data_IF_502118519817
#
_entry.id   IF_502118519817
#
_cell.length_a   1.000
_cell.length_b   1.000
_cell.length_c   1.000
_cell.angle_alpha   90.00
_cell.angle_beta   90.00
_cell.angle_gamma   90.00
#
_symmetry.space_group_name_H-M   'P 1'
#
loop_
_entity.id
_entity.type
_entity.pdbx_description
1 polymer ?
#
# COMPACT_ATOMS: atom_id res chain seq x y z
N UNK A 1 69.47 7.30 36.87
CA UNK A 1 67.97 7.64 36.80
C UNK A 1 67.41 8.79 35.96
N UNK A 2 67.90 9.67 35.45
CA UNK A 2 67.56 10.95 35.31
C UNK A 2 67.25 10.54 33.72
N UNK A 3 68.13 9.84 33.20
CA UNK A 3 68.10 9.93 31.29
C UNK A 3 67.45 8.44 31.44
N UNK A 4 66.67 7.24 32.49
CA UNK A 4 66.14 6.12 31.83
C UNK A 4 64.30 7.48 31.75
N UNK A 5 64.20 8.13 32.52
CA UNK A 5 63.06 8.98 32.83
C UNK A 5 62.59 9.86 31.61
N UNK A 6 64.05 10.26 31.36
CA UNK A 6 63.58 11.07 30.11
C UNK A 6 62.94 10.30 28.44
N UNK A 7 63.83 9.24 28.44
CA UNK A 7 63.47 8.00 27.21
C UNK A 7 62.27 7.37 27.43
N UNK A 8 61.29 6.67 29.06
CA UNK A 8 60.00 6.40 28.85
C UNK A 8 59.11 7.90 28.73
N UNK A 9 59.46 8.93 29.03
CA UNK A 9 58.16 10.32 28.88
C UNK A 9 58.87 10.50 26.83
N UNK A 10 59.77 9.96 26.64
CA UNK A 10 60.00 10.18 24.90
C UNK A 10 58.80 9.15 24.04
N UNK A 11 59.33 8.33 24.65
CA UNK A 11 58.64 6.68 24.16
C UNK A 11 57.29 6.65 24.46
N UNK A 12 56.54 7.52 25.82
CA UNK A 12 54.72 7.49 25.74
C UNK A 12 54.43 8.31 24.70
N UNK A 13 55.04 9.53 24.44
CA UNK A 13 54.76 10.86 23.59
C UNK A 13 55.21 9.92 22.42
N UNK A 14 55.68 9.75 22.24
CA UNK A 14 55.85 9.05 20.18
C UNK A 14 54.77 7.82 20.19
N UNK A 15 54.40 7.21 21.62
CA UNK A 15 53.10 6.28 21.30
C UNK A 15 51.78 6.66 21.13
N UNK A 16 51.84 8.13 21.45
CA UNK A 16 50.88 8.72 21.68
C UNK A 16 50.34 9.63 20.70
N UNK A 17 51.70 9.88 19.68
CA UNK A 17 51.29 10.74 18.35
C UNK A 17 51.17 9.40 17.58
N UNK A 18 51.92 7.92 17.71
CA UNK A 18 51.09 7.18 16.33
C UNK A 18 49.92 6.99 16.69
N UNK A 19 49.60 6.85 17.65
CA UNK A 19 48.13 6.49 18.03
C UNK A 19 47.15 7.10 17.18
N UNK A 20 47.77 8.49 18.11
CA UNK A 20 46.51 10.00 17.38
C UNK A 20 46.65 10.06 15.65
N UNK A 21 47.67 9.87 14.99
CA UNK A 21 47.84 9.95 13.05
C UNK A 21 46.95 8.45 12.99
N UNK A 22 47.60 7.44 13.58
CA UNK A 22 46.10 6.62 12.80
C UNK A 22 45.15 6.58 13.55
N UNK A 23 43.85 6.97 14.44
CA UNK A 23 43.06 7.15 14.68
C UNK A 23 42.53 8.18 13.53
N UNK A 24 43.41 9.61 13.20
CA UNK A 24 43.04 10.71 12.36
C UNK A 24 42.74 9.77 10.87
N UNK A 25 43.47 8.70 10.70
CA UNK A 25 43.75 8.07 9.16
C UNK A 25 42.69 7.52 9.27
N UNK A 26 42.17 6.32 9.93
CA UNK A 26 41.42 5.40 10.31
C UNK A 26 39.78 6.59 9.76
N UNK A 27 39.59 7.62 10.83
CA UNK A 27 38.84 8.37 11.03
C UNK A 27 38.45 8.81 9.36
N UNK A 28 40.00 9.10 8.65
CA UNK A 28 39.74 10.06 7.42
C UNK A 28 38.97 8.48 6.51
N UNK A 29 39.45 7.69 6.62
CA UNK A 29 39.40 6.42 5.60
C UNK A 29 37.68 5.84 5.74
N UNK A 30 37.26 5.88 6.81
CA UNK A 30 36.17 5.83 7.67
C UNK A 30 34.53 6.71 6.91
N UNK A 31 35.21 7.87 7.09
CA UNK A 31 34.50 9.01 6.38
C UNK A 31 34.37 9.18 4.60
N UNK A 32 35.58 8.97 4.45
CA UNK A 32 35.85 8.65 2.69
C UNK A 32 34.82 7.14 2.04
N UNK A 33 34.78 6.12 2.89
CA UNK A 33 34.01 5.21 2.34
C UNK A 33 32.75 5.31 2.82
N UNK A 34 32.66 5.87 3.79
CA UNK A 34 30.49 6.23 4.08
C UNK A 34 30.39 7.45 2.94
N UNK A 35 31.23 7.97 2.52
CA UNK A 35 31.01 9.21 1.32
C UNK A 35 31.03 8.62 0.02
N UNK A 36 31.11 7.21 -0.20
CA UNK A 36 31.32 7.04 -1.57
C UNK A 36 30.26 7.84 -2.48
N UNK A 37 30.59 7.95 -3.81
CA UNK A 37 29.57 8.42 -4.63
C UNK A 37 28.76 7.39 -4.68
N UNK A 38 28.68 6.34 -4.97
CA UNK A 38 27.70 5.16 -4.69
C UNK A 38 26.64 5.16 -4.06
N UNK A 39 27.30 4.98 -2.87
CA UNK A 39 26.29 5.40 -1.73
C UNK A 39 24.83 6.77 -1.98
N UNK A 40 25.63 7.56 -2.34
CA UNK A 40 24.76 8.71 -2.68
C UNK A 40 23.56 8.38 -4.02
N UNK A 41 24.71 7.96 -5.22
CA UNK A 41 23.69 7.34 -6.29
C UNK A 41 22.99 6.24 -5.99
N UNK A 42 23.00 5.19 -5.37
CA UNK A 42 21.84 4.31 -4.58
C UNK A 42 20.89 4.95 -4.01
N UNK A 43 21.11 5.72 -2.68
CA UNK A 43 19.76 7.13 -2.62
C UNK A 43 18.59 7.83 -3.33
N UNK A 44 19.75 7.90 -4.47
CA UNK A 44 18.71 8.94 -5.56
C UNK A 44 18.13 7.91 -6.36
N UNK A 45 18.58 6.78 -6.63
CA UNK A 45 18.02 5.54 -7.41
C UNK A 45 16.56 5.10 -6.73
N UNK A 46 16.87 5.00 -5.05
CA UNK A 46 15.85 4.48 -4.32
C UNK A 46 14.31 5.60 -4.29
N UNK A 47 15.14 6.75 -4.02
CA UNK A 47 14.24 7.63 -4.09
C UNK A 47 13.62 8.18 -5.43
N UNK A 48 14.32 8.37 -6.91
CA UNK A 48 13.38 7.84 -7.80
C UNK A 48 12.50 6.73 -8.05
N UNK A 49 13.17 5.42 -7.81
CA UNK A 49 12.23 4.27 -7.60
C UNK A 49 10.96 4.84 -6.83
N UNK A 50 10.84 5.23 -5.78
CA UNK A 50 9.96 5.61 -4.60
C UNK A 50 9.05 6.52 -5.52
N UNK A 51 9.69 7.37 -5.86
CA UNK A 51 8.62 8.34 -6.70
C UNK A 51 7.69 7.59 -8.02
N UNK A 52 7.91 7.24 -8.69
CA UNK A 52 7.11 6.27 -9.33
C UNK A 52 5.84 5.07 -8.89
N UNK A 53 6.24 4.72 -7.47
CA UNK A 53 5.63 3.78 -7.27
C UNK A 53 3.84 4.62 -6.26
N UNK A 54 3.25 4.16 -6.36
CA UNK A 54 1.79 4.64 -5.83
C UNK A 54 1.02 3.80 -5.38
N UNK A 55 0.90 3.85 -4.24
CA UNK A 55 -0.21 2.84 -3.14
C UNK A 55 -1.17 2.69 -3.34
N UNK A 56 -1.79 1.60 -3.61
CA UNK A 56 -3.40 2.01 -3.55
C UNK A 56 -3.88 0.59 -2.35
N UNK A 57 -4.74 1.28 -1.40
CA UNK A 57 -4.91 0.59 -0.61
C UNK A 57 -6.50 0.05 -0.53
N UNK A 58 -6.15 -1.43 -0.47
CA UNK A 58 -7.83 -2.25 -0.95
C UNK A 58 -7.68 -2.82 0.72
N UNK A 59 -9.62 -2.12 0.75
CA UNK A 59 -10.20 -2.32 1.75
C UNK A 59 -11.74 -2.73 2.16
N UNK A 60 -12.21 -3.56 3.14
CA UNK A 60 -13.47 -3.81 2.59
C UNK A 60 -13.83 -5.17 4.06
N UNK A 61 -15.15 -5.38 4.02
CA UNK A 61 -15.24 -6.19 4.97
C UNK A 61 -14.99 -7.68 3.97
N UNK A 62 -14.85 -9.04 5.66
CA UNK A 62 -14.26 -10.24 4.83
C UNK A 62 -15.62 -10.93 4.02
N UNK A 63 -15.58 -11.13 2.90
CA UNK A 63 -15.84 -12.07 1.63
C UNK A 63 -16.32 -10.92 0.78
N UNK A 64 -16.21 -9.21 1.00
CA UNK A 64 -16.55 -8.69 -0.33
C UNK A 64 -16.24 -8.48 -1.93
N UNK A 65 -14.73 -9.40 -1.75
CA UNK A 65 -14.77 -9.86 -2.94
C UNK A 65 -12.88 -9.27 -3.24
N UNK A 66 -12.33 -8.69 -2.10
CA UNK A 66 -10.97 -7.63 -2.32
C UNK A 66 -10.19 -8.47 -3.20
N UNK A 67 -9.59 -9.70 -2.50
CA UNK A 67 -8.48 -10.86 -3.07
C UNK A 67 -9.24 -11.17 -3.94
N UNK A 68 -9.96 -11.58 -5.27
CA UNK A 68 -10.96 -11.83 -6.21
C UNK A 68 -10.69 -10.53 -7.00
N UNK A 69 -10.76 -9.31 -7.03
CA UNK A 69 -10.33 -7.31 -7.48
C UNK A 69 -8.78 -7.94 -7.79
N UNK A 70 -8.11 -8.52 -6.70
CA UNK A 70 -6.52 -8.01 -7.09
C UNK A 70 -6.09 -9.55 -8.38
N UNK A 71 -6.99 -10.05 -7.71
CA UNK A 71 -6.39 -11.62 -8.56
C UNK A 71 -6.78 -11.19 -10.18
N UNK A 72 -7.61 -10.71 -10.18
CA UNK A 72 -8.40 -9.67 -11.44
C UNK A 72 -7.92 -9.08 -12.35
N UNK A 73 -6.68 -8.08 -11.84
CA UNK A 73 -6.21 -7.02 -12.36
C UNK A 73 -4.65 -7.63 -12.71
N UNK A 74 -3.91 -8.83 -12.31
CA UNK A 74 -3.18 -9.37 -12.42
C UNK A 74 -3.09 -10.13 -13.85
N UNK A 75 -2.30 -9.81 -15.03
CA UNK A 75 -2.33 -10.06 -16.42
C UNK A 75 -1.85 -11.71 -16.47
N UNK A 76 -2.36 -12.13 -17.06
CA UNK A 76 -1.71 -13.37 -17.37
C UNK A 76 -1.43 -14.95 -15.97
N UNK A 77 -1.47 -16.12 -16.28
CA UNK A 77 -0.85 -17.33 -15.62
C UNK A 77 -1.74 -18.07 -14.01
N UNK A 78 -2.56 -16.90 -13.43
CA UNK A 78 -2.97 -17.09 -12.22
C UNK A 78 -4.18 -17.85 -12.60
N UNK A 79 -4.53 -17.88 -13.80
CA UNK A 79 -5.73 -18.85 -14.52
C UNK A 79 -5.49 -20.76 -13.60
N UNK A 80 -4.67 -21.07 -13.53
CA UNK A 80 -3.98 -22.54 -12.80
C UNK A 80 -4.28 -22.28 -11.27
N UNK A 81 -4.30 -21.28 -10.66
CA UNK A 81 -4.40 -20.69 -9.12
C UNK A 81 -5.66 -20.39 -8.67
N UNK A 82 -6.59 -20.18 -9.55
CA UNK A 82 -7.83 -19.71 -8.72
C UNK A 82 -8.69 -21.18 -8.02
N UNK A 83 -7.85 -21.24 -6.75
CA UNK A 83 -8.84 -21.73 -5.50
C UNK A 83 -10.05 -20.88 -4.98
N UNK A 84 -10.96 -21.31 -4.92
CA UNK A 84 -12.04 -20.75 -3.54
C UNK A 84 -10.92 -19.62 -2.75
N UNK A 85 -10.89 -18.72 -3.36
CA UNK A 85 -10.85 -17.85 -1.94
C UNK A 85 -11.20 -17.55 -0.60
N UNK A 86 -9.77 -17.94 -0.21
CA UNK A 86 -10.39 -18.05 1.57
C UNK A 86 -10.45 -16.53 2.24
N UNK A 87 -11.26 -16.33 3.38
CA UNK A 87 -10.70 -15.19 4.29
C UNK A 87 -9.52 -14.55 4.15
N UNK A 88 -8.70 -13.77 3.85
CA UNK A 88 -7.54 -13.12 4.04
C UNK A 88 -7.49 -12.82 5.46
N UNK A 89 -6.39 -13.62 6.20
CA UNK A 89 -6.35 -13.11 7.50
C UNK A 89 -4.97 -12.64 8.10
N UNK A 90 -5.09 -11.58 7.34
CA UNK A 90 -3.64 -10.60 7.24
C UNK A 90 -3.65 -9.85 6.41
N UNK A 91 -2.93 -10.01 5.54
CA UNK A 91 -2.09 -8.81 4.31
C UNK A 91 -2.16 -9.56 3.47
N UNK A 92 -2.22 -9.09 2.07
CA UNK A 92 -1.48 -9.27 0.54
C UNK A 92 -1.06 -8.13 -0.06
N UNK A 93 -0.05 -8.28 -0.90
CA UNK A 93 0.82 -7.04 -1.37
C UNK A 93 0.68 -7.64 -3.25
N UNK A 94 0.30 -6.57 -3.62
CA UNK A 94 0.80 -6.75 -5.18
C UNK A 94 1.33 -5.80 -6.01
N UNK A 95 1.92 -5.77 -6.96
CA UNK A 95 2.33 -4.61 -7.99
C UNK A 95 2.18 -4.96 -9.01
N UNK A 96 1.73 -3.91 -9.76
CA UNK A 96 1.16 -3.96 -11.48
C UNK A 96 1.99 -2.49 -11.91
N UNK A 97 2.80 -2.95 -12.83
CA UNK A 97 3.45 -2.05 -13.13
C UNK A 97 2.28 -1.62 -14.69
N UNK A 98 2.41 0.11 -14.59
CA UNK A 98 1.93 0.88 -15.56
C UNK A 98 2.76 1.74 -16.11
N UNK A 99 2.60 2.18 -17.53
CA UNK A 99 3.68 2.79 -18.36
C UNK A 99 3.96 3.93 -17.66
N UNK A 100 3.13 4.59 -16.72
CA UNK A 100 3.60 6.01 -16.21
C UNK A 100 3.71 5.96 -14.81
N UNK A 101 3.73 4.79 -13.96
CA UNK A 101 3.90 5.01 -12.75
C UNK A 101 3.40 3.16 -12.18
N UNK A 102 4.56 2.57 -11.19
CA UNK A 102 3.96 1.26 -10.52
C UNK A 102 3.06 1.53 -9.51
N UNK A 103 1.76 0.67 -9.82
CA UNK A 103 0.72 0.84 -8.75
C UNK A 103 0.95 -0.69 -7.98
N UNK A 104 1.35 -0.22 -6.74
CA UNK A 104 1.23 -1.08 -5.38
C UNK A 104 0.36 -1.19 -4.38
N UNK A 105 -0.49 -2.57 -4.59
CA UNK A 105 -1.58 -2.47 -4.10
C UNK A 105 -1.35 -3.38 -2.64
N UNK A 106 -1.99 -2.68 -1.50
CA UNK A 106 -1.87 -3.57 -0.03
C UNK A 106 -3.32 -3.84 0.11
N UNK A 107 -4.07 -5.24 0.06
CA UNK A 107 -4.98 -5.57 0.71
C UNK A 107 -5.05 -5.70 2.08
N UNK A 108 -5.68 -5.42 2.91
CA UNK A 108 -5.89 -5.78 4.44
C UNK A 108 -7.40 -7.06 4.40
N UNK A 109 -7.05 -7.77 5.54
CA UNK A 109 -8.46 -8.20 5.47
C UNK A 109 -9.65 -7.66 6.46
N UNK A 110 -10.32 -8.29 6.21
CA UNK A 110 -11.71 -7.59 6.60
C UNK A 110 -12.25 -7.80 7.99
N UNK A 111 -11.84 -8.73 9.03
CA UNK A 111 -12.23 -9.90 9.86
C UNK A 111 -12.13 -8.33 10.89
N UNK A 112 -12.74 -8.14 12.23
CA UNK A 112 -13.21 -7.23 12.93
C UNK A 112 -11.93 -7.02 13.97
N UNK A 113 -11.05 -8.02 13.67
CA UNK A 113 -9.49 -7.99 14.28
C UNK A 113 -8.50 -7.24 13.86
N UNK A 114 -8.71 -7.41 12.47
CA UNK A 114 -7.77 -6.14 11.43
C UNK A 114 -8.48 -5.06 11.07
N UNK A 115 -9.62 -4.97 11.18
CA UNK A 115 -10.11 -3.43 10.74
C UNK A 115 -9.66 -2.58 11.49
N UNK A 116 -9.55 -2.64 13.00
CA UNK A 116 -9.10 -1.75 13.72
C UNK A 116 -7.47 -1.15 13.55
N UNK A 117 -6.65 -1.53 12.47
CA UNK A 117 -5.64 -1.29 12.02
C UNK A 117 -5.63 -0.66 10.83
N UNK A 118 -6.74 -0.69 10.22
CA UNK A 118 -6.47 0.10 8.66
C UNK A 118 -6.62 1.59 8.63
N UNK A 119 -6.64 1.96 9.81
CA UNK A 119 -6.45 3.99 9.69
C UNK A 119 -4.86 3.85 9.66
N UNK A 120 -4.07 3.27 10.09
CA UNK A 120 -2.58 3.13 10.20
C UNK A 120 -1.85 3.24 9.17
N UNK A 121 -2.78 2.48 7.84
CA UNK A 121 -2.28 2.47 6.43
C UNK A 121 -2.36 4.02 5.74
N UNK A 122 -3.72 4.46 5.91
CA UNK A 122 -3.99 5.50 4.83
C UNK A 122 -2.97 6.85 4.93
N UNK A 123 -2.19 6.61 5.77
CA UNK A 123 -1.13 8.27 5.56
C UNK A 123 -0.10 7.81 4.72
N UNK A 124 0.42 6.54 4.07
CA UNK A 124 0.94 6.23 2.93
C UNK A 124 0.01 6.01 1.90
N UNK A 125 -1.32 6.16 1.65
CA UNK A 125 -2.07 5.38 0.59
C UNK A 125 -2.14 6.71 -0.68
N UNK A 126 -1.88 6.58 -1.81
CA UNK A 126 -2.23 7.34 -2.38
C UNK A 126 -3.93 7.20 -3.05
N UNK A 127 -4.55 6.25 -2.96
CA UNK A 127 -6.10 6.07 -2.94
C UNK A 127 -6.38 4.84 -2.35
N UNK A 128 -7.66 5.16 -1.93
CA UNK A 128 -8.46 4.03 -1.32
C UNK A 128 -9.62 3.34 -2.40
N UNK A 129 -9.38 1.77 -2.07
CA UNK A 129 -10.37 1.25 -2.53
C UNK A 129 -10.96 0.72 -1.83
N UNK A 130 -12.72 0.95 -1.29
CA UNK A 130 -13.09 0.19 -0.72
C UNK A 130 -14.54 -0.78 -1.03
N UNK A 131 -14.00 -2.13 -0.94
CA UNK A 131 -15.25 -3.20 -1.82
C UNK A 131 -15.92 -3.64 -0.79
N UNK A 132 -17.22 -3.41 -1.48
CA UNK A 132 -18.47 -3.87 -0.90
C UNK A 132 -19.39 -5.20 -1.53
N UNK A 133 -19.55 -5.63 -0.68
CA UNK A 133 -20.82 -7.18 -0.97
C UNK A 133 -22.01 -7.00 -1.21
N UNK A 134 -22.26 -6.30 -2.29
CA UNK A 134 -23.64 -5.61 -3.01
C UNK A 134 -24.61 -6.18 -2.48
N UNK A 135 -24.50 -7.95 -2.30
CA UNK A 135 -25.78 -8.72 -1.92
C UNK A 135 -25.87 -9.55 -0.61
N UNK A 136 -24.60 -8.32 0.22
CA UNK A 136 -25.23 -8.66 2.23
C UNK A 136 -25.41 -7.51 2.53
N UNK A 137 -26.73 -7.46 2.40
CA UNK A 137 -27.30 -5.94 2.77
C UNK A 137 -27.83 -6.38 4.36
N UNK A 138 -27.71 -7.04 4.70
CA UNK A 138 -27.39 -6.78 6.31
C UNK A 138 -25.91 -6.44 7.13
N UNK A 139 -25.05 -6.52 6.22
CA UNK A 139 -23.40 -5.99 6.76
C UNK A 139 -23.60 -4.69 6.03
N UNK A 140 -24.41 -3.77 5.09
CA UNK A 140 -24.24 -2.45 4.71
C UNK A 140 -24.43 -1.54 5.78
N UNK A 141 -25.04 -1.82 7.24
CA UNK A 141 -24.68 -0.51 7.67
C UNK A 141 -23.13 -0.50 8.70
N UNK A 142 -22.69 -1.93 8.72
CA UNK A 142 -21.43 -2.00 9.15
C UNK A 142 -20.45 -1.58 8.40
N UNK A 143 -20.33 -1.84 6.80
CA UNK A 143 -19.75 -1.42 6.00
C UNK A 143 -19.64 0.54 5.91
N UNK A 144 -20.69 0.75 6.24
CA UNK A 144 -20.96 2.22 5.91
C UNK A 144 -20.39 2.80 6.82
N UNK A 145 -20.39 1.92 8.13
CA UNK A 145 -19.64 2.97 9.34
C UNK A 145 -18.07 3.00 9.38
N UNK A 146 -17.80 1.57 8.56
CA UNK A 146 -16.04 1.56 8.70
C UNK A 146 -16.01 2.72 7.65
N UNK A 147 -16.13 2.13 6.68
CA UNK A 147 -15.80 3.64 5.27
C UNK A 147 -16.31 4.88 6.02
N UNK A 148 -16.86 5.62 6.54
CA UNK A 148 -16.75 6.64 7.46
C UNK A 148 -15.77 6.86 7.93
N UNK A 149 -15.52 5.99 8.67
CA UNK A 149 -14.63 5.66 9.93
C UNK A 149 -13.24 6.58 9.09
N UNK A 150 -12.80 5.93 8.14
CA UNK A 150 -11.84 6.00 7.39
C UNK A 150 -11.39 7.28 6.73
N UNK A 151 -13.21 7.68 6.16
CA UNK A 151 -12.91 8.65 5.50
C UNK A 151 -12.68 10.02 6.55
N UNK A 152 -13.08 10.04 7.96
CA UNK A 152 -12.55 10.88 8.73
C UNK A 152 -10.99 10.82 9.21
N UNK A 153 -10.27 9.69 8.87
CA UNK A 153 -8.83 10.17 9.39
C UNK A 153 -7.94 10.60 8.18
N UNK A 154 -8.48 10.68 6.92
CA UNK A 154 -7.63 11.13 5.29
C UNK A 154 -8.63 12.12 4.89
N UNK A 155 -9.22 13.05 4.97
CA UNK A 155 -10.28 14.19 4.21
C UNK A 155 -10.49 14.17 3.00
N UNK A 156 -8.47 14.20 2.71
CA UNK A 156 -8.40 14.88 1.10
C UNK A 156 -8.15 13.22 0.24
N UNK A 157 -8.06 11.96 0.73
CA UNK A 157 -7.52 10.73 0.01
C UNK A 157 -8.70 10.64 -1.13
N UNK A 158 -8.25 10.03 -1.97
CA UNK A 158 -9.26 9.99 -2.87
C UNK A 158 -9.45 8.30 -3.39
N UNK A 159 -11.07 8.13 -2.79
CA UNK A 159 -11.89 7.22 -2.90
C UNK A 159 -12.65 6.81 -3.84
N UNK A 160 -12.24 5.07 -4.14
CA UNK A 160 -13.05 4.39 -5.49
C UNK A 160 -13.96 3.52 -4.11
N UNK A 161 -15.08 3.10 -4.21
CA UNK A 161 -16.47 2.59 -3.67
C UNK A 161 -16.24 1.57 -4.95
N UNK A 162 -15.84 0.09 -4.38
CA UNK A 162 -16.60 -0.74 -5.41
C UNK A 162 -17.72 -2.02 -5.07
N UNK A 163 -18.99 -1.72 -5.69
CA UNK A 163 -20.31 -2.13 -5.55
C UNK A 163 -20.13 -3.54 -6.20
N UNK A 164 -19.29 -4.99 -5.49
CA UNK A 164 -19.35 -6.18 -5.98
C UNK A 164 -20.39 -6.67 -5.95
N UNK A 165 -20.39 -8.26 -6.97
CA UNK A 165 -21.08 -9.49 -6.48
C UNK A 165 -22.45 -8.65 -6.69
N UNK A 166 -22.37 -7.85 -8.29
CA UNK A 166 -23.84 -7.54 -8.64
C UNK A 166 -24.37 -8.26 -9.88
N UNK A 167 -23.71 -9.79 -9.56
CA UNK A 167 -24.46 -10.62 -10.35
C UNK A 167 -25.46 -11.75 -9.67
N UNK A 168 -25.40 -11.43 -8.12
CA UNK A 168 -25.95 -12.02 -7.39
C UNK A 168 -27.76 -11.37 -7.08
N UNK A 169 -28.83 -12.11 -6.96
CA UNK A 169 -30.20 -12.41 -7.38
C UNK A 169 -30.32 -10.78 -6.54
N UNK A 170 -30.06 -10.99 -4.90
CA UNK A 170 -30.34 -9.86 -3.72
C UNK A 170 -29.09 -8.67 -3.96
N UNK A 171 -28.81 -8.00 -4.77
CA UNK A 171 -27.71 -7.54 -5.17
C UNK A 171 -28.03 -6.11 -4.98
N UNK A 172 -28.15 -4.99 -4.21
CA UNK A 172 -28.58 -4.02 -4.30
C UNK A 172 -27.39 -3.19 -5.80
N UNK A 173 -28.30 -2.18 -6.06
CA UNK A 173 -28.53 -1.52 -7.44
C UNK A 173 -27.01 -0.27 -6.71
N UNK A 174 -26.37 0.39 -7.67
CA UNK A 174 -25.41 1.68 -7.47
C UNK A 174 -25.80 2.32 -6.82
N UNK A 175 -27.32 2.93 -6.90
CA UNK A 175 -28.35 3.82 -6.52
C UNK A 175 -28.63 3.65 -5.00
N UNK A 176 -29.18 2.55 -4.81
CA UNK A 176 -29.60 2.08 -3.64
C UNK A 176 -28.20 1.87 -2.90
N UNK A 177 -27.12 1.53 -3.30
CA UNK A 177 -25.94 1.40 -2.41
C UNK A 177 -25.08 2.72 -2.01
N UNK A 178 -25.45 3.77 -2.78
CA UNK A 178 -24.96 5.32 -2.46
C UNK A 178 -25.81 5.98 -1.55
N UNK A 179 -27.47 5.51 -1.97
CA UNK A 179 -27.86 5.83 -0.22
C UNK A 179 -27.43 4.88 1.23
N UNK A 180 -27.60 3.65 0.87
CA UNK A 180 -27.14 2.47 1.74
C UNK A 180 -25.63 2.96 2.54
N UNK A 181 -24.77 3.70 1.78
CA UNK A 181 -23.46 4.17 1.98
C UNK A 181 -23.57 5.77 2.70
N UNK A 182 -24.36 5.98 2.28
CA UNK A 182 -24.76 7.90 2.68
C UNK A 182 -23.47 8.18 1.92
N UNK A 183 -22.94 8.09 0.83
CA UNK A 183 -21.85 9.12 0.06
C UNK A 183 -21.96 10.34 -0.27
N UNK A 184 -23.38 10.70 -0.16
CA UNK A 184 -23.92 12.31 -0.33
C UNK A 184 -23.13 12.74 0.68
N UNK A 185 -23.24 12.13 1.76
CA UNK A 185 -22.96 13.41 2.87
C UNK A 185 -21.37 13.63 3.44
N UNK A 186 -20.39 12.73 2.21
CA UNK A 186 -19.17 12.85 2.12
C UNK A 186 -18.81 14.38 1.13
N UNK A 187 -17.95 14.72 1.78
CA UNK A 187 -17.68 16.76 1.08
C UNK A 187 -17.33 16.17 0.25
N UNK A 188 -17.88 17.66 -0.80
CA UNK A 188 -17.99 17.70 -1.87
C UNK A 188 -16.23 17.85 -2.55
N UNK A 189 -15.33 18.25 -1.83
CA UNK A 189 -13.82 18.14 -1.97
C UNK A 189 -13.17 17.30 -2.11
N UNK A 190 -13.95 15.94 -1.85
CA UNK A 190 -13.33 14.74 -2.17
C UNK A 190 -13.43 13.45 -3.60
N UNK A 191 -12.58 13.14 -4.02
CA UNK A 191 -12.47 12.72 -5.36
C UNK A 191 -13.25 11.05 -5.10
N UNK A 192 -14.48 10.87 -4.77
CA UNK A 192 -15.10 10.04 -4.82
C UNK A 192 -15.87 9.55 -5.72
N UNK A 193 -15.53 7.82 -6.13
CA UNK A 193 -16.23 7.20 -7.11
C UNK A 193 -16.96 5.77 -6.73
N UNK A 194 -18.21 5.56 -6.91
CA UNK A 194 -18.88 4.45 -7.49
C UNK A 194 -19.32 3.77 -8.31
N UNK A 195 -18.49 2.57 -8.42
CA UNK A 195 -18.43 2.11 -9.33
C UNK A 195 -19.07 0.29 -8.97
N UNK A 196 -19.50 -0.26 -9.98
CA UNK A 196 -20.34 -1.87 -9.94
C UNK A 196 -19.61 -2.62 -10.65
N UNK A 197 -19.24 -4.16 -9.68
CA UNK A 197 -18.34 -4.66 -10.29
C UNK A 197 -19.37 -5.97 -9.65
N UNK A 198 -18.92 -6.77 -10.87
CA UNK A 198 -19.11 -8.29 -11.03
C UNK A 198 -17.57 -9.18 -11.18
N UNK A 199 -17.32 -9.46 -9.78
CA UNK A 199 -15.73 -10.05 -9.62
C UNK A 199 -16.41 -11.49 -9.37
N UNK A 200 -16.68 -12.37 -10.60
CA UNK A 200 -16.44 -14.27 -10.52
C UNK A 200 -15.80 -14.59 -9.44
N UNK A 201 -15.91 -15.47 -8.21
CA UNK A 201 -15.00 -16.32 -7.83
C UNK A 201 -14.91 -17.71 -8.43
N UNK A 202 -15.71 -18.19 -9.81
CA UNK A 202 -15.58 -19.36 -10.99
C UNK A 202 -15.21 -19.24 -11.85
N UNK A 203 -14.35 -17.64 -12.12
CA UNK A 203 -13.57 -17.90 -13.79
C UNK A 203 -14.21 -17.35 -14.84
N UNK A 204 -15.50 -17.00 -14.62
CA UNK A 204 -15.91 -16.88 -15.79
C UNK A 204 -15.32 -15.19 -16.37
N UNK A 205 -14.45 -15.31 -17.27
CA UNK A 205 -13.61 -14.17 -17.53
C UNK A 205 -14.06 -12.62 -18.52
N UNK A 206 -14.84 -13.75 -19.38
CA UNK A 206 -15.31 -12.41 -20.31
C UNK A 206 -15.84 -10.92 -19.94
N UNK A 207 -16.95 -11.02 -18.80
CA UNK A 207 -17.47 -9.56 -18.25
C UNK A 207 -17.34 -8.70 -16.74
N UNK A 208 -16.00 -9.64 -16.43
CA UNK A 208 -15.22 -9.12 -15.11
C UNK A 208 -13.89 -8.59 -15.85
N UNK A 209 -13.86 -8.51 -17.02
CA UNK A 209 -12.44 -7.56 -17.75
C UNK A 209 -12.70 -6.05 -17.93
N UNK A 210 -13.90 -5.77 -17.83
CA UNK A 210 -13.84 -4.34 -18.67
C UNK A 210 -14.33 -3.87 -17.46
N UNK A 211 -14.84 -4.25 -16.07
CA UNK A 211 -14.80 -3.76 -14.70
C UNK A 211 -13.48 -3.49 -14.34
N UNK A 212 -12.89 -3.94 -14.66
CA UNK A 212 -12.06 -4.43 -13.97
C UNK A 212 -10.62 -3.47 -14.68
N UNK A 213 -10.80 -2.96 -15.90
CA UNK A 213 -9.65 -2.18 -16.91
C UNK A 213 -10.50 -0.83 -16.40
N UNK A 214 -11.74 -0.52 -16.52
CA UNK A 214 -12.27 0.69 -15.87
C UNK A 214 -11.68 1.52 -14.54
N UNK A 215 -11.47 0.10 -13.60
CA UNK A 215 -11.08 0.57 -12.16
C UNK A 215 -9.45 0.52 -12.53
N UNK A 216 -8.96 0.33 -13.14
CA UNK A 216 -7.25 0.35 -13.31
C UNK A 216 -7.15 1.56 -14.13
N UNK A 217 -7.94 2.03 -14.99
CA UNK A 217 -7.93 3.47 -15.79
C UNK A 217 -7.50 4.68 -14.79
N UNK A 218 -9.23 3.99 -13.84
CA UNK A 218 -9.22 5.01 -12.79
C UNK A 218 -8.47 5.36 -12.09
N UNK A 219 -8.39 4.15 -11.62
CA UNK A 219 -6.82 4.48 -10.42
C UNK A 219 -5.53 4.81 -10.94
N UNK A 220 -4.96 4.92 -12.35
CA UNK A 220 -4.06 5.41 -12.94
C UNK A 220 -4.14 6.88 -13.03
N UNK A 221 -5.79 7.33 -13.27
CA UNK A 221 -5.83 9.16 -13.02
C UNK A 221 -6.03 9.50 -12.10
N UNK A 222 -6.02 8.38 -10.84
CA UNK A 222 -6.07 9.01 -9.84
C UNK A 222 -4.92 9.33 -8.78
N UNK A 223 -3.25 8.97 -9.31
CA UNK A 223 -2.46 8.61 -8.47
C UNK A 223 -1.41 9.37 -9.41
#
# INVERSE_FOLDING_TARGET
>A
MVLLRHISIALTAAVAALGSALFIALNYFYKRRIWSPQAEYCTIKEEEEERGKRQVLVLGLDGAGKSSMLQGLTPGDSAAKRGRCRPTRGFNFMSLNAPACQLDFLEIGGGEDLRRYWSDYLRRTHVLVYVVDSSDRSRLPLAKAELHRLLRVEPQLPVVVLGNKQDKPNAVSVSELHEALSLGSVTEDRKLFLLAAQLDSDGAVRKSCKCLDAVQDLLLQLV
#
